data_IF_868967926973
#
_entry.id   IF_868967926973
#
_cell.length_a   1.000
_cell.length_b   1.000
_cell.length_c   1.000
_cell.angle_alpha   90.00
_cell.angle_beta   90.00
_cell.angle_gamma   90.00
#
_symmetry.space_group_name_H-M   'P 1'
#
loop_
_entity.id
_entity.type
_entity.pdbx_description
1 polymer ?
#
# COMPACT_ATOMS: atom_id res chain seq x y z
N UNK A 1 29.79 -33.86 28.75
CA UNK A 1 29.29 -34.55 27.17
C UNK A 1 27.75 -33.63 27.15
N UNK A 2 27.76 -32.77 27.06
CA UNK A 2 25.98 -32.32 26.44
C UNK A 2 25.43 -32.59 25.60
N UNK A 3 24.39 -33.31 25.43
CA UNK A 3 23.52 -33.39 24.55
C UNK A 3 22.84 -32.89 23.40
N UNK A 4 22.74 -33.24 22.26
CA UNK A 4 22.44 -31.96 20.92
C UNK A 4 21.24 -32.10 21.63
N UNK A 5 20.66 -30.48 21.80
CA UNK A 5 19.22 -30.05 21.75
C UNK A 5 18.63 -30.59 20.53
N UNK A 6 17.57 -31.93 20.16
CA UNK A 6 17.19 -31.98 19.00
C UNK A 6 16.28 -30.54 18.62
N UNK A 7 16.22 -30.41 17.51
CA UNK A 7 15.61 -28.95 16.53
C UNK A 7 14.55 -29.59 16.86
N UNK A 8 13.54 -29.10 17.41
CA UNK A 8 12.13 -29.59 17.15
C UNK A 8 11.35 -29.18 15.73
N UNK A 9 11.51 -30.18 15.47
CA UNK A 9 10.36 -30.32 14.18
C UNK A 9 9.03 -29.31 13.58
N UNK A 10 8.77 -28.81 12.80
CA UNK A 10 7.50 -27.87 12.81
C UNK A 10 6.29 -28.48 12.96
N UNK A 11 6.37 -29.85 12.80
CA UNK A 11 5.28 -30.62 12.95
C UNK A 11 4.74 -30.38 14.68
N UNK A 12 5.85 -30.67 15.50
CA UNK A 12 6.09 -30.26 17.24
C UNK A 12 4.92 -29.26 17.50
N UNK A 13 5.09 -27.75 16.72
CA UNK A 13 4.58 -26.86 16.68
C UNK A 13 3.10 -26.24 16.36
N UNK A 14 2.57 -27.81 16.31
CA UNK A 14 0.93 -27.69 15.33
C UNK A 14 0.77 -26.92 14.13
N UNK A 15 1.71 -26.57 13.89
CA UNK A 15 1.61 -25.58 12.76
C UNK A 15 1.69 -26.59 11.24
N UNK A 16 0.88 -27.11 10.09
CA UNK A 16 1.42 -27.06 9.04
C UNK A 16 1.79 -26.16 7.78
N UNK A 17 2.78 -26.03 7.78
CA UNK A 17 3.68 -25.06 7.10
C UNK A 17 3.14 -25.35 5.85
N UNK A 18 2.75 -26.66 5.60
CA UNK A 18 2.81 -26.79 3.52
C UNK A 18 1.26 -26.35 3.52
N UNK A 19 0.36 -26.41 4.11
CA UNK A 19 -0.76 -25.15 4.16
C UNK A 19 -0.56 -24.32 3.69
N UNK A 20 0.32 -23.34 4.56
CA UNK A 20 0.11 -22.26 4.14
C UNK A 20 1.36 -21.52 2.97
N UNK A 21 2.00 -22.38 2.99
CA UNK A 21 2.69 -22.38 1.45
C UNK A 21 2.07 -22.31 0.27
N UNK A 22 0.87 -22.64 0.38
CA UNK A 22 0.06 -22.91 -1.17
C UNK A 22 -1.54 -21.79 -0.81
N UNK A 23 -1.59 -21.62 0.23
CA UNK A 23 -2.72 -20.40 0.94
C UNK A 23 -2.39 -19.26 0.52
N UNK A 24 -0.79 -18.78 1.03
CA UNK A 24 -0.73 -17.58 0.64
C UNK A 24 -0.03 -17.48 -1.04
N UNK A 25 0.39 -17.98 -1.62
CA UNK A 25 0.48 -17.68 -3.13
C UNK A 25 -1.13 -17.21 -3.90
N UNK A 26 -1.63 -18.62 -3.24
CA UNK A 26 -3.64 -18.20 -3.83
C UNK A 26 -4.03 -16.92 -3.91
N UNK A 27 -4.27 -16.86 -2.26
CA UNK A 27 -4.21 -15.23 -2.43
C UNK A 27 -3.53 -14.20 -2.91
N UNK A 28 -2.37 -13.95 -3.12
CA UNK A 28 -1.94 -13.31 -3.98
C UNK A 28 -2.16 -12.88 -5.69
N UNK A 29 -2.62 -14.73 -5.99
CA UNK A 29 -2.96 -14.75 -7.54
C UNK A 29 -4.38 -14.18 -7.85
N UNK A 30 -5.29 -14.24 -6.84
CA UNK A 30 -6.39 -13.94 -6.39
C UNK A 30 -6.80 -12.16 -6.30
N UNK A 31 -5.71 -11.73 -5.88
CA UNK A 31 -5.57 -10.29 -5.70
C UNK A 31 -4.86 -9.42 -6.85
N UNK A 32 -4.16 -10.34 -7.87
CA UNK A 32 -3.54 -10.02 -8.98
C UNK A 32 -4.48 -9.16 -9.71
N UNK A 33 -5.36 -9.67 -10.75
CA UNK A 33 -6.51 -9.59 -11.72
C UNK A 33 -7.42 -8.33 -11.38
N UNK A 34 -8.21 -8.44 -9.98
CA UNK A 34 -8.80 -7.31 -9.12
C UNK A 34 -7.86 -6.09 -9.24
N UNK A 35 -6.83 -6.03 -8.49
CA UNK A 35 -5.18 -5.03 -8.43
C UNK A 35 -5.32 -4.25 -10.08
N UNK A 36 -4.40 -5.42 -10.98
CA UNK A 36 -4.44 -4.51 -12.46
C UNK A 36 -5.83 -4.02 -12.66
N UNK A 37 -6.74 -4.41 -12.87
CA UNK A 37 -8.15 -4.20 -13.08
C UNK A 37 -8.03 -2.30 -12.86
N UNK A 38 -8.37 -2.35 -11.47
CA UNK A 38 -8.76 -1.23 -10.63
C UNK A 38 -7.21 0.06 -11.23
N UNK A 39 -6.14 -0.26 -11.04
CA UNK A 39 -5.28 0.17 -10.90
C UNK A 39 -4.96 1.10 -12.92
N UNK A 40 -4.94 0.18 -13.83
CA UNK A 40 -5.22 0.55 -14.98
C UNK A 40 -6.08 0.76 -15.32
N UNK A 41 -7.38 1.24 -14.92
CA UNK A 41 -8.72 2.13 -15.72
C UNK A 41 -8.36 3.45 -14.47
N UNK A 42 -7.53 3.37 -13.35
CA UNK A 42 -7.56 4.60 -12.35
C UNK A 42 -6.17 5.60 -13.20
N UNK A 43 -5.11 4.51 -13.83
CA UNK A 43 -3.61 5.12 -14.46
C UNK A 43 -4.36 5.92 -15.79
N UNK A 44 -5.43 4.98 -16.78
CA UNK A 44 -5.93 5.68 -17.93
C UNK A 44 -6.71 7.02 -17.93
N UNK A 45 -7.66 6.76 -16.61
CA UNK A 45 -8.23 8.06 -16.30
C UNK A 45 -7.23 9.05 -15.71
N UNK A 46 -6.20 8.93 -15.16
CA UNK A 46 -5.15 10.17 -14.56
C UNK A 46 -4.28 10.53 -15.69
N UNK A 47 -3.75 9.51 -16.83
CA UNK A 47 -3.06 10.06 -17.64
C UNK A 47 -3.87 11.41 -18.76
N UNK A 48 -5.77 11.21 -18.85
CA UNK A 48 -6.67 12.24 -19.48
C UNK A 48 -6.38 13.08 -18.62
N UNK A 49 -5.66 13.58 -17.10
CA UNK A 49 -6.11 14.35 -16.31
C UNK A 49 -4.86 15.58 -16.39
N UNK A 50 -4.86 16.67 -16.47
CA UNK A 50 -3.82 17.82 -16.28
C UNK A 50 -3.35 18.07 -14.82
N UNK A 51 -2.05 17.77 -14.65
CA UNK A 51 -1.12 17.98 -13.26
C UNK A 51 -0.95 19.13 -12.64
N UNK A 52 -2.63 19.82 -12.58
CA UNK A 52 -2.15 21.26 -11.86
C UNK A 52 -2.43 21.74 -10.86
N UNK A 53 -2.41 20.23 -9.86
CA UNK A 53 -1.87 20.98 -8.41
C UNK A 53 -1.09 19.49 -8.22
N UNK A 54 -0.50 20.05 -6.34
CA UNK A 54 0.05 19.41 -5.76
C UNK A 54 -0.36 17.84 -5.48
N UNK A 55 -1.98 17.79 -5.42
CA UNK A 55 -2.50 16.32 -4.76
C UNK A 55 -2.53 15.66 -6.36
N UNK A 56 -2.45 16.44 -7.56
CA UNK A 56 -2.79 15.67 -8.79
C UNK A 56 -1.29 14.65 -9.19
N UNK A 57 -0.42 15.28 -8.78
CA UNK A 57 0.87 15.06 -8.68
C UNK A 57 1.26 13.72 -8.33
N UNK A 58 1.14 13.75 -6.99
CA UNK A 58 1.20 13.05 -5.66
C UNK A 58 0.00 11.48 -6.48
N UNK A 59 -1.35 11.90 -6.81
CA UNK A 59 -2.09 10.96 -6.94
C UNK A 59 -1.26 10.44 -8.46
N UNK A 60 -0.89 10.68 -8.69
CA UNK A 60 -0.38 10.03 -10.60
C UNK A 60 0.88 8.96 -10.04
N UNK A 61 1.34 9.94 -8.68
CA UNK A 61 2.76 9.12 -8.23
C UNK A 61 2.80 7.49 -7.71
N UNK A 62 1.27 8.05 -7.04
CA UNK A 62 0.32 7.09 -6.23
C UNK A 62 0.21 5.91 -6.73
N UNK A 63 -0.31 6.06 -8.01
CA UNK A 63 -0.97 5.07 -9.05
C UNK A 63 0.33 4.10 -9.53
N UNK A 64 1.32 5.13 -10.10
CA UNK A 64 2.16 4.20 -10.27
C UNK A 64 3.21 3.46 -8.97
N UNK A 65 2.64 3.81 -8.46
CA UNK A 65 3.29 2.86 -7.13
C UNK A 65 2.68 1.69 -6.92
N UNK A 66 1.24 1.64 -7.18
CA UNK A 66 0.30 0.78 -6.85
C UNK A 66 0.81 -0.51 -8.08
N UNK A 67 0.56 0.51 -9.36
CA UNK A 67 0.84 -0.47 -10.60
C UNK A 67 1.84 -1.27 -10.74
N UNK A 68 3.20 -0.59 -9.57
CA UNK A 68 4.84 -1.66 -9.90
C UNK A 68 4.71 -2.63 -8.68
N UNK A 69 3.54 -2.07 -7.72
CA UNK A 69 3.57 -3.31 -6.74
C UNK A 69 2.59 -4.31 -7.35
N UNK A 70 1.59 -4.30 -8.16
CA UNK A 70 0.68 -5.05 -8.68
C UNK A 70 1.52 -6.01 -9.56
N UNK A 71 2.34 -5.58 -10.01
CA UNK A 71 3.00 -5.79 -11.15
C UNK A 71 4.22 -7.06 -10.72
N UNK A 72 4.42 -6.79 -9.65
CA UNK A 72 5.61 -7.78 -8.48
C UNK A 72 4.24 -9.22 -7.86
N UNK A 73 3.25 -8.99 -7.80
CA UNK A 73 2.28 -9.72 -6.87
C UNK A 73 2.30 -11.28 -7.51
N UNK A 74 2.07 -11.43 -9.55
CA UNK A 74 2.53 -12.73 -9.91
C UNK A 74 3.54 -13.19 -9.58
N UNK A 75 5.15 -12.84 -8.94
CA UNK A 75 6.29 -13.15 -8.90
C UNK A 75 5.93 -13.37 -7.75
N UNK A 76 5.98 -12.89 -6.78
CA UNK A 76 5.71 -12.62 -5.28
C UNK A 76 5.02 -14.29 -5.18
N UNK A 77 3.81 -14.61 -5.81
CA UNK A 77 2.92 -15.48 -5.35
C UNK A 77 3.91 -16.84 -6.03
N UNK A 78 4.53 -17.15 -7.19
CA UNK A 78 5.04 -18.16 -7.86
C UNK A 78 6.43 -18.44 -7.22
N UNK A 79 6.82 -17.76 -7.07
CA UNK A 79 7.98 -17.79 -5.70
C UNK A 79 7.65 -18.51 -4.73
N UNK A 80 6.62 -18.37 -4.12
CA UNK A 80 6.57 -19.06 -2.75
C UNK A 80 6.21 -20.31 -2.73
N UNK A 81 5.77 -20.76 -3.66
CA UNK A 81 5.10 -22.09 -3.98
C UNK A 81 6.40 -23.47 -3.87
N UNK A 82 5.68 -24.28 -3.61
CA UNK A 82 6.55 -25.67 -3.01
C UNK A 82 7.33 -25.96 -4.21
N UNK A 83 7.20 -25.89 -5.26
CA UNK A 83 7.34 -26.24 -6.78
C UNK A 83 8.43 -25.40 -7.20
N UNK A 84 8.63 -24.30 -7.36
CA UNK A 84 9.10 -23.00 -7.25
C UNK A 84 10.88 -23.32 -7.53
N UNK A 85 11.44 -22.79 -9.08
CA UNK A 85 12.73 -23.28 -9.51
C UNK A 85 13.50 -22.23 -8.32
N UNK A 86 14.69 -22.59 -8.35
CA UNK A 86 15.57 -21.63 -7.22
C UNK A 86 15.97 -20.12 -7.93
N UNK A 87 16.16 -20.39 -9.18
CA UNK A 87 16.07 -19.38 -10.12
C UNK A 87 15.05 -18.33 -9.98
N UNK A 88 14.03 -18.59 -9.95
CA UNK A 88 12.61 -17.90 -9.62
C UNK A 88 12.56 -17.39 -8.18
N UNK A 89 13.13 -17.89 -7.21
CA UNK A 89 13.16 -17.69 -5.93
C UNK A 89 14.28 -16.44 -6.49
N UNK A 90 15.06 -17.16 -6.46
CA UNK A 90 16.65 -16.01 -6.59
C UNK A 90 16.26 -14.32 -7.54
N UNK A 91 15.23 -14.56 -8.13
CA UNK A 91 14.90 -13.16 -9.08
C UNK A 91 13.67 -12.95 -8.03
N UNK A 92 13.15 -12.96 -7.72
CA UNK A 92 11.90 -12.93 -6.46
C UNK A 92 12.59 -11.85 -5.43
N UNK A 93 13.45 -13.07 -4.78
CA UNK A 93 14.57 -12.25 -3.67
C UNK A 93 15.33 -10.88 -4.00
N UNK A 94 15.84 -10.94 -5.48
CA UNK A 94 16.82 -9.66 -5.55
C UNK A 94 15.70 -8.78 -6.23
N UNK A 95 14.89 -9.08 -6.66
CA UNK A 95 14.03 -8.00 -7.91
C UNK A 95 13.03 -7.46 -7.65
N UNK A 96 12.28 -8.53 -7.84
CA UNK A 96 10.74 -8.45 -7.54
C UNK A 96 10.00 -8.00 -6.05
N UNK A 97 11.00 -8.82 -4.94
CA UNK A 97 10.61 -8.39 -4.09
C UNK A 97 10.78 -6.58 -2.93
N UNK A 98 12.28 -6.75 -3.78
CA UNK A 98 12.75 -5.40 -3.85
C UNK A 98 11.91 -3.94 -4.43
N UNK A 99 11.27 -4.50 -5.30
CA UNK A 99 10.19 -3.44 -6.46
C UNK A 99 8.90 -3.27 -5.05
N UNK A 100 8.55 -4.59 -4.84
CA UNK A 100 7.08 -4.62 -4.04
C UNK A 100 7.36 -3.61 -2.61
N UNK A 101 8.64 -3.89 -1.62
CA UNK A 101 8.63 -2.75 -1.14
C UNK A 101 8.85 -1.59 -1.34
N UNK A 102 9.53 -1.04 -2.16
CA UNK A 102 10.11 0.26 -2.40
C UNK A 102 8.62 0.98 -2.87
N UNK A 103 7.71 0.28 -3.46
CA UNK A 103 6.25 0.40 -4.03
C UNK A 103 5.76 0.76 -3.03
N UNK A 104 5.63 -0.41 -1.95
CA UNK A 104 4.68 0.06 -0.48
C UNK A 104 5.25 1.09 0.34
N UNK A 105 6.67 1.37 0.88
CA UNK A 105 7.09 2.65 1.04
C UNK A 105 6.83 4.09 0.52
N UNK A 106 6.96 3.73 -0.77
CA UNK A 106 6.42 5.09 -1.52
C UNK A 106 4.82 5.30 -1.74
N UNK A 107 3.95 4.54 -1.89
CA UNK A 107 2.54 4.10 -1.18
C UNK A 107 2.11 4.73 0.12
N UNK A 108 2.86 4.79 1.36
CA UNK A 108 2.35 4.53 2.27
C UNK A 108 3.38 6.89 2.38
N UNK A 109 4.50 6.94 2.18
CA UNK A 109 4.96 8.51 1.97
C UNK A 109 3.83 9.31 1.06
N UNK A 110 3.19 8.95 0.06
CA UNK A 110 2.16 9.65 -0.48
C UNK A 110 0.86 10.14 0.11
N UNK A 111 0.42 8.80 0.73
CA UNK A 111 -0.83 9.44 1.45
C UNK A 111 -0.48 9.79 2.41
N UNK A 112 0.57 10.06 3.26
CA UNK A 112 0.64 11.04 3.85
C UNK A 112 0.88 12.41 3.39
N UNK A 113 1.48 12.42 2.32
CA UNK A 113 1.67 13.61 1.83
C UNK A 113 0.66 14.37 1.40
N UNK A 114 -0.56 13.53 0.81
CA UNK A 114 -2.26 13.61 0.29
C UNK A 114 -2.90 14.19 1.16
N UNK A 115 -2.86 13.39 2.44
CA UNK A 115 -3.57 13.96 3.47
C UNK A 115 -3.04 15.53 4.19
N UNK A 116 -1.59 15.21 3.98
CA UNK A 116 -1.11 16.62 4.62
C UNK A 116 -1.16 17.68 3.67
N UNK A 117 -1.30 17.51 2.22
CA UNK A 117 -1.99 18.57 1.41
C UNK A 117 -3.26 19.01 1.42
N UNK A 118 -3.96 18.16 1.76
CA UNK A 118 -5.53 18.51 2.20
C UNK A 118 -5.79 19.05 3.61
N UNK A 119 -4.87 18.60 4.54
CA UNK A 119 -4.78 19.62 5.74
C UNK A 119 -4.81 20.94 5.55
N UNK A 120 -3.59 21.39 4.70
CA UNK A 120 -3.60 22.58 4.21
C UNK A 120 -4.77 23.35 3.56
N UNK A 121 -4.94 22.76 2.82
CA UNK A 121 -6.21 23.39 1.77
C UNK A 121 -7.74 23.42 2.41
N UNK A 122 -8.13 22.91 3.72
CA UNK A 122 -9.00 22.63 4.70
C UNK A 122 -9.29 23.48 5.44
N UNK A 123 -7.97 23.43 6.56
CA UNK A 123 -7.72 23.88 7.76
C UNK A 123 -6.74 25.62 7.79
N UNK A 124 -6.20 25.21 7.12
CA UNK A 124 -5.62 26.71 6.65
C UNK A 124 -5.68 27.29 5.07
N UNK A 125 -6.86 27.83 4.88
CA UNK A 125 -7.37 28.24 3.75
C UNK A 125 -6.55 29.79 3.57
N UNK A 126 -6.31 30.15 2.65
CA UNK A 126 -5.22 31.48 2.43
C UNK A 126 -4.14 31.82 2.76
N UNK A 127 -3.41 30.74 3.57
CA UNK A 127 -2.07 30.86 3.71
C UNK A 127 -1.19 29.62 2.23
N UNK A 128 -0.18 30.59 1.94
CA UNK A 128 0.22 29.51 0.78
C UNK A 128 1.64 29.32 1.01
N UNK A 129 1.48 27.85 1.37
CA UNK A 129 3.08 26.90 1.91
C UNK A 129 3.79 26.89 0.47
N UNK A 130 4.96 26.94 0.45
CA UNK A 130 5.86 25.94 -0.22
C UNK A 130 5.35 25.16 -0.96
N UNK A 131 5.21 24.41 0.14
CA UNK A 131 4.75 22.77 0.00
C UNK A 131 3.82 22.32 -1.11
N UNK A 132 2.76 23.32 -1.20
CA UNK A 132 1.83 23.38 -1.81
C UNK A 132 2.14 23.87 -3.35
N UNK A 133 3.24 24.15 -3.84
CA UNK A 133 3.37 24.62 -5.23
C UNK A 133 3.64 23.30 -5.76
N UNK A 134 3.42 22.92 -6.88
CA UNK A 134 3.53 22.51 -7.94
C UNK A 134 4.56 22.08 -8.47
N UNK A 135 5.60 22.95 -8.77
CA UNK A 135 7.08 22.44 -8.82
C UNK A 135 7.65 21.70 -7.81
N UNK A 136 7.73 22.27 -6.33
CA UNK A 136 7.98 21.91 -5.11
C UNK A 136 7.61 20.19 -5.02
N UNK A 137 6.20 19.72 -5.63
CA UNK A 137 5.41 18.65 -5.17
C UNK A 137 6.00 17.72 -6.43
N UNK A 138 6.30 17.92 -6.89
CA UNK A 138 7.52 17.08 -8.60
C UNK A 138 8.73 16.91 -7.88
N UNK A 139 9.10 17.73 -7.55
CA UNK A 139 10.80 17.47 -7.23
C UNK A 139 10.42 16.89 -5.95
N UNK A 140 9.81 17.07 -5.04
CA UNK A 140 9.70 16.41 -3.61
C UNK A 140 9.44 15.10 -4.06
N UNK A 141 8.10 14.61 -4.95
CA UNK A 141 8.11 13.37 -5.39
C UNK A 141 9.63 12.21 -6.04
N UNK A 142 10.10 13.28 -6.63
CA UNK A 142 11.08 12.53 -7.46
C UNK A 142 12.40 12.26 -6.55
N UNK A 143 12.57 13.42 -5.83
CA UNK A 143 13.35 13.35 -4.36
C UNK A 143 13.12 12.15 -3.37
N UNK A 144 12.14 11.70 -3.35
CA UNK A 144 11.29 10.26 -2.64
C UNK A 144 11.72 9.18 -3.36
N UNK A 145 11.41 9.22 -4.29
CA UNK A 145 12.06 7.92 -5.66
C UNK A 145 13.17 8.01 -5.44
N UNK A 146 14.13 8.54 -5.68
CA UNK A 146 15.39 8.48 -6.04
C UNK A 146 15.98 8.23 -4.60
N UNK A 147 15.69 8.39 -3.35
CA UNK A 147 16.02 8.38 -2.22
C UNK A 147 16.06 6.95 -1.88
N UNK A 148 14.45 6.41 -1.86
CA UNK A 148 13.88 5.13 -1.77
C UNK A 148 14.88 4.01 -2.41
N UNK A 149 14.81 4.59 -3.78
CA UNK A 149 15.98 3.51 -4.89
C UNK A 149 17.44 3.75 -4.80
N UNK A 150 17.89 4.64 -4.25
CA UNK A 150 19.65 4.44 -4.30
C UNK A 150 19.78 4.33 -2.63
N UNK A 151 18.93 4.43 -1.96
CA UNK A 151 19.45 3.78 -0.01
C UNK A 151 18.54 2.40 0.25
N UNK A 152 17.54 1.77 -0.16
CA UNK A 152 16.93 0.99 -0.30
C UNK A 152 16.88 -0.37 -1.22
N UNK A 153 16.75 -0.02 -2.61
CA UNK A 153 16.33 -1.14 -3.65
C UNK A 153 17.54 -1.29 -4.22
N UNK A 154 19.11 -0.40 -5.24
CA UNK A 154 19.73 -0.68 -4.99
C UNK A 154 20.99 -1.35 -4.64
N UNK A 155 21.20 -0.97 -3.14
CA UNK A 155 21.96 -1.68 -2.41
C UNK A 155 21.53 -3.08 -1.99
N UNK A 156 20.02 -3.09 -1.53
CA UNK A 156 19.55 -4.99 -1.67
C UNK A 156 20.14 -5.63 -2.89
N UNK A 157 19.61 -5.75 -4.27
CA UNK A 157 19.90 -5.96 -5.19
C UNK A 157 21.15 -6.37 -5.51
N UNK A 158 22.04 -5.23 -5.30
CA UNK A 158 23.94 -5.66 -5.15
C UNK A 158 24.28 -6.53 -4.40
N UNK A 159 24.00 -6.05 -3.13
CA UNK A 159 24.30 -7.43 -2.12
C UNK A 159 23.07 -8.30 -1.91
N UNK A 160 22.58 -8.98 -2.45
CA UNK A 160 21.64 -10.44 -2.62
C UNK A 160 22.35 -10.79 -4.03
N UNK A 161 23.25 -11.80 -4.40
CA UNK A 161 24.13 -12.70 -5.46
C UNK A 161 25.07 -13.45 -5.13
N UNK A 162 24.28 -14.08 -3.59
CA UNK A 162 24.84 -15.30 -3.16
C UNK A 162 24.34 -16.59 -3.40
N UNK A 163 24.98 -17.71 -4.39
CA UNK A 163 24.18 -18.82 -4.46
C UNK A 163 23.86 -19.67 -2.97
N UNK A 164 22.62 -19.80 -2.96
CA UNK A 164 22.24 -20.23 -1.77
C UNK A 164 22.46 -21.90 -1.73
N UNK A 165 23.44 -22.26 -0.97
CA UNK A 165 23.84 -23.23 -0.85
C UNK A 165 23.22 -24.38 -0.41
N UNK A 166 21.73 -24.19 0.05
CA UNK A 166 20.66 -24.89 0.43
C UNK A 166 19.54 -24.79 -0.05
N UNK A 167 18.44 -24.91 -0.14
CA UNK A 167 16.65 -25.11 -0.24
C UNK A 167 16.14 -24.63 1.14
N UNK A 168 16.85 -23.64 1.75
CA UNK A 168 16.10 -23.30 3.57
C UNK A 168 15.00 -22.07 3.13
N UNK A 169 13.69 -22.52 4.54
CA UNK A 169 13.16 -21.19 4.36
C UNK A 169 13.39 -19.70 4.54
N UNK A 170 14.80 -19.69 4.40
CA UNK A 170 15.79 -18.27 4.28
C UNK A 170 16.12 -18.28 3.27
N UNK A 171 15.78 -18.13 2.01
CA UNK A 171 16.52 -18.75 0.87
C UNK A 171 17.18 -17.26 0.46
N UNK A 172 16.53 -15.87 0.92
CA UNK A 172 16.34 -14.36 0.12
C UNK A 172 17.35 -14.20 1.38
N UNK A 173 17.49 -14.50 2.65
CA UNK A 173 18.49 -14.09 3.29
C UNK A 173 19.80 -14.57 3.31
N UNK A 174 20.01 -16.27 2.96
CA UNK A 174 21.46 -16.93 2.50
C UNK A 174 21.63 -16.09 1.28
N UNK A 175 20.75 -15.91 0.41
CA UNK A 175 21.96 -15.04 -0.75
C UNK A 175 22.13 -13.18 -0.51
N UNK A 176 22.21 -12.65 0.68
CA UNK A 176 22.50 -11.32 1.25
C UNK A 176 24.39 -12.27 1.59
N UNK A 177 24.94 -11.00 1.04
CA UNK A 177 26.68 -10.90 1.82
C UNK A 177 26.15 -10.44 3.41
N UNK A 178 27.68 -10.27 3.75
CA UNK A 178 27.38 -9.64 5.17
C UNK A 178 26.79 -8.58 5.25
N UNK A 179 27.23 -8.27 4.11
CA UNK A 179 27.01 -6.27 4.42
C UNK A 179 25.56 -6.56 3.73
N UNK A 180 24.68 -7.03 3.47
CA UNK A 180 23.69 -7.23 2.51
C UNK A 180 22.67 -7.43 3.56
N UNK A 181 22.93 -8.36 4.74
CA UNK A 181 22.25 -8.19 5.91
C UNK A 181 21.99 -7.60 6.71
N UNK A 182 23.84 -6.50 6.83
CA UNK A 182 23.55 -5.55 7.98
C UNK A 182 22.89 -4.02 6.93
N UNK A 183 22.85 -3.73 6.11
CA UNK A 183 22.49 -2.92 5.33
C UNK A 183 20.55 -3.44 4.75
N UNK A 184 20.31 -4.68 4.81
CA UNK A 184 19.03 -4.71 5.37
C UNK A 184 18.24 -4.34 6.77
N UNK A 185 18.82 -4.95 7.40
CA UNK A 185 18.50 -4.31 8.74
C UNK A 185 18.32 -3.03 9.18
N UNK A 186 19.23 -2.24 8.90
CA UNK A 186 19.05 -1.03 8.77
C UNK A 186 18.09 -0.27 7.77
N UNK A 187 17.70 -0.90 6.45
CA UNK A 187 16.91 -0.46 5.70
C UNK A 187 15.38 -0.76 6.21
N UNK A 188 15.04 -1.81 7.06
CA UNK A 188 14.09 -2.63 7.55
C UNK A 188 13.42 -0.93 8.66
N UNK A 189 14.49 -0.86 9.87
CA UNK A 189 14.50 0.05 10.48
C UNK A 189 14.37 1.28 10.16
N UNK A 190 14.81 2.18 9.27
CA UNK A 190 14.55 3.47 8.89
C UNK A 190 13.15 3.57 7.64
N UNK A 191 13.11 2.44 7.19
CA UNK A 191 11.31 2.17 6.43
C UNK A 191 10.52 2.12 7.99
N UNK A 192 10.50 1.01 8.82
CA UNK A 192 9.32 1.74 9.97
C UNK A 192 9.19 2.74 10.50
N UNK A 193 10.82 3.71 10.94
CA UNK A 193 10.38 4.92 11.51
C UNK A 193 9.52 5.53 10.42
N UNK A 194 10.04 5.54 9.16
CA UNK A 194 8.97 6.43 8.57
C UNK A 194 7.71 6.40 8.41
N UNK A 195 7.03 5.02 8.66
CA UNK A 195 6.04 4.21 8.57
C UNK A 195 5.54 5.18 9.55
N UNK A 196 5.76 4.65 11.03
CA UNK A 196 5.19 5.58 12.14
C UNK A 196 5.10 6.94 11.85
N UNK A 197 6.06 7.61 11.20
CA UNK A 197 6.10 9.41 11.40
C UNK A 197 4.81 9.28 10.72
N UNK A 198 4.76 9.06 9.24
CA UNK A 198 3.16 8.66 8.48
C UNK A 198 2.09 9.09 9.04
N UNK A 199 2.19 7.51 9.26
CA UNK A 199 0.80 6.93 10.54
C UNK A 199 0.64 8.05 11.20
N UNK A 200 1.21 8.53 12.54
CA UNK A 200 0.65 10.23 13.35
C UNK A 200 0.12 11.55 12.53
N UNK A 201 1.15 11.42 11.02
CA UNK A 201 0.58 13.09 10.31
C UNK A 201 -0.46 12.60 9.73
N UNK A 202 -1.21 11.14 9.41
CA UNK A 202 -2.35 10.99 8.94
C UNK A 202 -3.18 11.08 9.74
N UNK A 203 -3.15 10.65 10.89
CA UNK A 203 -4.08 10.61 12.31
C UNK A 203 -4.04 12.36 12.54
N UNK A 204 -3.07 12.72 12.77
CA UNK A 204 -2.88 14.23 13.16
C UNK A 204 -3.96 15.15 12.09
N UNK A 205 -3.43 15.19 10.78
CA UNK A 205 -3.79 15.80 9.90
C UNK A 205 -5.45 15.61 9.38
N UNK A 206 -6.15 13.91 9.51
CA UNK A 206 -6.86 13.88 9.41
C UNK A 206 -8.15 14.54 10.85
N UNK A 207 -7.58 14.34 11.92
CA UNK A 207 -8.35 14.48 13.21
C UNK A 207 -8.46 16.20 12.99
N UNK A 208 -7.97 17.08 13.03
CA UNK A 208 -7.62 18.50 12.20
C UNK A 208 -8.72 19.00 11.40
N UNK A 209 -9.13 18.14 10.22
CA UNK A 209 -9.75 17.99 9.62
C UNK A 209 -11.27 18.00 9.45
N UNK A 210 -11.45 16.81 10.21
CA UNK A 210 -12.86 16.82 10.91
C UNK A 210 -13.63 17.68 12.08
N UNK A 211 -12.42 18.27 12.84
CA UNK A 211 -12.66 19.38 13.92
C UNK A 211 -13.29 20.40 12.99
N UNK A 212 -12.62 21.04 11.51
CA UNK A 212 -12.56 22.10 10.79
C UNK A 212 -13.80 22.34 10.45
N UNK A 213 -14.48 20.79 9.44
CA UNK A 213 -15.62 20.10 8.95
C UNK A 213 -16.35 20.70 9.80
N UNK A 214 -16.30 19.59 10.87
CA UNK A 214 -17.82 19.86 11.80
C UNK A 214 -18.23 21.48 12.37
N UNK A 215 -17.01 21.65 12.83
CA UNK A 215 -17.38 23.57 12.86
C UNK A 215 -17.82 24.71 11.89
N UNK A 216 -17.43 24.25 10.03
CA UNK A 216 -18.23 24.95 9.28
C UNK A 216 -19.46 24.67 9.62
N UNK A 217 -19.88 23.26 9.55
CA UNK A 217 -21.21 22.81 9.22
C UNK A 217 -22.06 23.85 10.95
N UNK A 218 -21.55 24.04 11.91
CA UNK A 218 -22.30 24.40 12.97
C UNK A 218 -22.86 25.66 12.93
N UNK A 219 -21.52 26.64 11.87
CA UNK A 219 -21.81 28.29 11.39
C UNK A 219 -23.04 28.53 10.27
N UNK A 220 -22.64 27.46 9.94
CA UNK A 220 -23.44 27.16 8.65
C UNK A 220 -25.18 27.29 8.74
N UNK A 221 -25.69 27.16 10.14
CA UNK A 221 -26.74 26.84 10.11
C UNK A 221 -27.72 25.77 9.18
N UNK A 222 -27.35 25.61 8.26
CA UNK A 222 -27.94 24.16 7.19
C UNK A 222 -27.86 22.55 8.16
N UNK A 223 -29.23 22.26 8.51
CA UNK A 223 -29.69 21.48 8.59
C UNK A 223 -29.41 20.33 8.68
N UNK A 224 -28.48 20.34 7.19
CA UNK A 224 -28.16 19.15 5.97
C UNK A 224 -27.32 18.17 6.94
N UNK A 225 -27.63 17.51 8.13
CA UNK A 225 -27.31 16.09 8.68
C UNK A 225 -26.61 14.92 8.12
N UNK A 226 -27.19 14.98 6.68
CA UNK A 226 -26.55 13.95 5.94
C UNK A 226 -25.00 14.11 5.47
N UNK A 227 -25.12 15.26 4.67
CA UNK A 227 -24.07 15.83 4.45
C UNK A 227 -22.72 15.72 5.47
N UNK A 228 -23.20 16.41 6.73
CA UNK A 228 -22.00 15.85 7.73
C UNK A 228 -21.76 14.42 8.39
N UNK A 229 -22.76 13.68 8.29
CA UNK A 229 -22.48 12.43 8.15
C UNK A 229 -21.82 11.68 7.02
N UNK A 230 -22.02 11.97 5.57
CA UNK A 230 -21.12 11.18 4.60
C UNK A 230 -19.33 11.66 4.86
N UNK A 231 -19.42 12.94 5.10
CA UNK A 231 -17.67 13.49 5.28
C UNK A 231 -17.31 12.92 6.72
N UNK A 232 -18.14 12.50 7.87
CA UNK A 232 -17.61 11.91 8.68
C UNK A 232 -16.89 10.21 8.44
N UNK A 233 -18.10 9.43 7.86
CA UNK A 233 -17.75 8.57 7.60
C UNK A 233 -16.76 8.32 6.35
N UNK A 234 -16.84 9.34 5.02
CA UNK A 234 -15.24 9.18 3.94
C UNK A 234 -13.42 9.13 5.43
N UNK A 235 -13.72 10.14 5.96
CA UNK A 235 -12.60 10.14 6.87
C UNK A 235 -12.31 9.00 7.63
N UNK A 236 -13.41 8.66 8.33
CA UNK A 236 -13.41 7.26 8.92
C UNK A 236 -12.66 5.91 8.27
N UNK A 237 -13.22 6.18 6.98
CA UNK A 237 -12.97 4.79 6.15
C UNK A 237 -11.75 4.89 5.46
N UNK A 238 -11.28 5.95 5.25
CA UNK A 238 -9.71 6.52 5.02
C UNK A 238 -8.81 5.70 5.60
N UNK A 239 -9.28 6.37 7.04
CA UNK A 239 -8.17 5.42 8.22
C UNK A 239 -8.56 4.18 8.57
N UNK A 240 -9.54 3.56 8.55
CA UNK A 240 -9.56 2.49 8.67
C UNK A 240 -8.98 1.65 7.76
N UNK A 241 -9.27 1.98 6.39
CA UNK A 241 -8.38 1.23 5.00
C UNK A 241 -6.33 0.82 5.85
N UNK A 242 -6.34 2.16 6.31
CA UNK A 242 -4.80 3.06 6.02
C UNK A 242 -4.50 1.56 7.58
N UNK A 243 -5.52 1.59 8.45
CA UNK A 243 -5.07 0.80 9.60
C UNK A 243 -4.89 -0.58 9.86
N UNK A 244 -5.92 -1.17 9.01
CA UNK A 244 -5.99 -2.55 8.69
C UNK A 244 -5.19 -2.95 7.90
N UNK A 245 -4.70 -2.09 7.03
CA UNK A 245 -4.16 -2.60 5.51
C UNK A 245 -2.34 -2.62 6.44
N UNK A 246 -1.98 -1.35 6.68
CA UNK A 246 -0.77 -1.17 6.73
C UNK A 246 -0.04 -1.69 8.52
N UNK A 247 -0.84 -1.64 9.30
CA UNK A 247 -0.73 -1.50 11.03
C UNK A 247 -0.07 -2.87 11.07
N UNK A 248 -0.70 -3.95 10.87
CA UNK A 248 -0.62 -5.60 11.21
C UNK A 248 0.90 -5.76 11.09
N UNK A 249 0.96 -5.44 9.77
CA UNK A 249 2.20 -5.75 8.87
C UNK A 249 3.30 -4.99 9.53
N UNK A 250 3.35 -3.73 10.13
CA UNK A 250 4.39 -2.85 10.53
C UNK A 250 4.38 -3.25 11.81
N UNK A 251 3.35 -3.43 12.55
CA UNK A 251 3.69 -4.61 13.73
C UNK A 251 4.45 -5.37 14.32
N UNK A 252 4.13 -6.11 12.96
CA UNK A 252 5.11 -7.62 12.70
C UNK A 252 6.51 -8.09 12.29
N UNK A 253 6.79 -6.62 11.71
CA UNK A 253 8.25 -6.48 11.02
C UNK A 253 9.09 -6.92 11.94
N UNK A 254 9.54 -5.96 12.51
CA UNK A 254 10.36 -5.45 13.52
C UNK A 254 10.37 -7.09 14.02
N UNK A 255 9.82 -7.47 15.04
CA UNK A 255 10.02 -8.89 15.79
C UNK A 255 10.56 -9.56 15.04
N UNK A 256 9.88 -10.06 14.00
CA UNK A 256 10.22 -11.11 12.70
C UNK A 256 11.48 -11.22 12.22
N UNK A 257 12.11 -9.47 11.87
CA UNK A 257 13.36 -9.47 11.75
C UNK A 257 14.14 -9.50 12.37
N UNK A 258 14.43 -9.35 14.17
CA UNK A 258 15.33 -9.81 14.92
C UNK A 258 15.16 -11.04 15.00
N UNK A 259 14.38 -11.97 14.95
CA UNK A 259 14.16 -13.11 14.76
C UNK A 259 14.79 -14.23 13.41
N UNK A 260 15.00 -12.98 12.82
CA UNK A 260 14.97 -13.83 11.12
C UNK A 260 17.21 -14.13 11.60
N UNK A 261 17.55 -13.07 11.99
CA UNK A 261 19.19 -13.42 12.10
C UNK A 261 19.11 -14.23 13.51
N UNK A 262 18.79 -14.77 14.61
CA UNK A 262 18.98 -15.99 15.06
C UNK A 262 18.74 -17.34 14.79
N UNK A 263 20.08 -17.74 15.17
CA UNK A 263 20.73 -19.45 14.67
C UNK A 263 19.55 -19.73 15.16
N UNK A 264 18.73 -19.99 16.41
CA UNK A 264 17.49 -21.23 16.46
C UNK A 264 16.12 -21.17 15.71
N UNK A 265 15.43 -21.79 15.14
CA UNK A 265 14.49 -21.81 14.48
C UNK A 265 13.52 -22.36 15.52
N UNK A 266 13.16 -21.73 16.05
CA UNK A 266 12.08 -22.17 17.40
C UNK A 266 10.74 -22.24 16.73
N UNK A 267 9.71 -22.62 17.66
CA UNK A 267 8.36 -22.03 16.86
C UNK A 267 7.51 -21.02 16.91
N UNK A 268 8.20 -20.24 17.51
CA UNK A 268 7.74 -18.83 17.50
C UNK A 268 8.49 -18.25 15.89
N UNK A 269 9.67 -18.43 15.69
CA UNK A 269 10.39 -17.83 14.22
C UNK A 269 9.05 -18.48 12.86
N UNK A 270 8.77 -19.48 13.25
CA UNK A 270 7.62 -20.27 12.16
C UNK A 270 6.25 -19.23 12.26
N UNK A 271 5.85 -19.47 13.22
CA UNK A 271 4.48 -18.88 13.53
C UNK A 271 4.79 -17.05 13.08
N UNK A 272 5.77 -16.50 13.51
CA UNK A 272 6.04 -15.04 12.91
C UNK A 272 5.90 -14.93 11.38
N UNK A 273 6.67 -16.33 10.84
CA UNK A 273 6.93 -16.13 9.88
C UNK A 273 5.24 -16.10 8.77
N UNK A 274 4.62 -17.09 9.12
CA UNK A 274 3.08 -16.93 8.22
C UNK A 274 2.51 -15.99 8.84
N UNK A 275 2.40 -14.91 10.42
CA UNK A 275 1.91 -14.18 10.68
C UNK A 275 2.24 -13.00 9.68
N UNK A 276 3.51 -12.61 9.11
CA UNK A 276 4.43 -12.02 8.91
C UNK A 276 3.98 -11.88 6.83
N UNK A 277 3.57 -12.82 6.43
CA UNK A 277 3.21 -12.92 5.47
C UNK A 277 2.17 -12.80 5.35
N UNK A 278 0.96 -12.80 5.79
CA UNK A 278 -0.32 -13.06 5.96
C UNK A 278 -0.58 -10.77 6.29
N UNK A 279 -0.47 -10.88 6.95
CA UNK A 279 -0.21 -9.22 7.47
C UNK A 279 0.41 -8.36 5.78
N UNK A 280 1.19 -8.84 5.45
CA UNK A 280 2.47 -8.53 4.17
C UNK A 280 0.94 -8.72 3.01
N UNK A 281 0.71 -9.63 3.00
CA UNK A 281 -0.63 -9.52 1.82
C UNK A 281 -2.08 -8.90 2.07
N UNK A 282 -2.61 -8.62 3.40
CA UNK A 282 -3.17 -7.41 3.63
C UNK A 282 -2.80 -6.77 3.35
N UNK A 283 -1.33 -5.99 3.54
CA UNK A 283 -0.89 -4.54 3.23
C UNK A 283 -1.21 -4.74 1.48
N UNK A 284 -0.78 -5.47 1.33
CA UNK A 284 -1.29 -5.64 -0.44
C UNK A 284 -2.29 -5.40 -0.96
N UNK A 285 -3.07 -5.58 -0.28
CA UNK A 285 -4.49 -5.63 -0.66
C UNK A 285 -5.28 -4.18 -0.71
N UNK A 286 -4.20 -3.16 -0.08
CA UNK A 286 -4.53 -1.58 -0.22
C UNK A 286 -4.62 -1.03 -1.63
N UNK A 287 -3.66 -1.84 -2.41
CA UNK A 287 -3.53 -1.98 -4.45
C UNK A 287 -4.87 -1.85 -5.01
N UNK A 288 -6.07 -2.42 -4.33
CA UNK A 288 -7.25 -2.44 -4.44
C UNK A 288 -7.86 -1.43 -3.73
N UNK A 289 -7.82 -0.87 -2.95
CA UNK A 289 -8.54 -0.27 -1.79
C UNK A 289 -8.26 1.36 -2.17
N UNK A 290 -7.00 1.68 -2.40
CA UNK A 290 -6.63 3.27 -2.93
C UNK A 290 -7.66 3.76 -3.85
N UNK A 291 -7.61 3.21 -5.56
CA UNK A 291 -8.04 3.19 -6.05
C UNK A 291 -9.81 3.64 -5.52
N UNK A 292 -10.29 3.12 -4.59
CA UNK A 292 -11.97 3.46 -4.22
C UNK A 292 -11.30 4.70 -3.23
N UNK A 293 -10.42 4.68 -2.68
CA UNK A 293 -10.03 5.91 -1.75
C UNK A 293 -10.07 7.49 -2.71
N UNK A 294 -9.51 7.11 -3.69
CA UNK A 294 -9.08 8.24 -4.99
C UNK A 294 -10.89 8.78 -5.23
N UNK A 295 -11.61 7.37 -5.79
CA UNK A 295 -13.09 8.05 -6.47
C UNK A 295 -13.67 8.52 -5.70
N UNK A 296 -13.58 8.34 -3.87
CA UNK A 296 -14.07 9.23 -2.77
C UNK A 296 -13.63 10.42 -3.03
N UNK A 297 -12.07 10.76 -3.10
CA UNK A 297 -11.67 11.50 -2.43
C UNK A 297 -11.35 12.77 -3.61
N UNK A 298 -11.77 12.46 -5.05
CA UNK A 298 -11.49 13.42 -5.78
C UNK A 298 -12.76 13.51 -6.78
N UNK A 299 -13.22 14.44 -6.32
CA UNK A 299 -14.77 14.55 -7.86
C UNK A 299 -14.24 14.76 -8.77
N UNK A 300 -12.71 15.16 -9.23
CA UNK A 300 -12.86 15.44 -10.69
C UNK A 300 -12.42 14.27 -11.34
N UNK A 301 -12.26 12.75 -10.25
CA UNK A 301 -11.30 11.95 -11.00
C UNK A 301 -12.71 11.18 -11.36
N UNK A 302 -13.99 11.35 -9.97
CA UNK A 302 -15.41 10.87 -10.77
C UNK A 302 -15.84 11.39 -11.37
N UNK A 303 -16.15 12.68 -11.76
CA UNK A 303 -16.83 12.77 -12.68
C UNK A 303 -16.42 12.89 -14.31
N UNK A 304 -14.63 12.65 -14.33
CA UNK A 304 -14.08 11.69 -15.42
C UNK A 304 -14.22 10.55 -15.90
N UNK A 305 -14.32 9.66 -14.43
CA UNK A 305 -14.40 8.65 -14.69
C UNK A 305 -16.18 8.40 -15.72
N UNK A 306 -17.23 8.48 -14.51
CA UNK A 306 -18.49 9.18 -15.55
C UNK A 306 -18.55 9.15 -16.79
N UNK A 307 -17.71 10.58 -17.51
CA UNK A 307 -18.03 10.91 -18.57
C UNK A 307 -17.37 10.13 -19.64
N UNK A 308 -16.34 9.12 -18.86
CA UNK A 308 -15.45 8.01 -19.78
C UNK A 308 -16.52 6.86 -20.76
N UNK A 309 -16.18 6.61 -21.75
CA UNK A 309 -17.20 5.62 -22.39
C UNK A 309 -17.24 4.69 -21.80
N UNK A 310 -16.23 4.01 -20.93
CA UNK A 310 -16.59 3.04 -20.31
C UNK A 310 -17.97 2.92 -19.52
N UNK A 311 -18.37 3.74 -18.95
CA UNK A 311 -19.55 3.59 -18.46
C UNK A 311 -21.11 3.94 -18.97
N UNK A 312 -20.36 4.51 -20.39
CA UNK A 312 -21.92 4.19 -21.45
C UNK A 312 -22.10 2.72 -21.88
N UNK A 313 -21.18 1.60 -21.58
CA UNK A 313 -20.88 0.35 -21.96
C UNK A 313 -21.72 -0.37 -20.61
N UNK A 314 -22.07 0.51 -19.62
CA UNK A 314 -22.86 0.13 -18.39
C UNK A 314 -24.12 0.72 -18.38
N UNK A 315 -25.35 0.14 -18.61
CA UNK A 315 -26.68 1.21 -18.49
C UNK A 315 -26.66 1.18 -16.98
N UNK A 316 -27.19 2.26 -16.95
CA UNK A 316 -27.36 2.89 -15.13
C UNK A 316 -28.48 1.83 -14.92
N UNK A 317 -28.42 1.19 -13.55
CA UNK A 317 -29.27 0.59 -13.09
C UNK A 317 -29.73 1.25 -12.11
N UNK A 318 -30.49 2.54 -12.54
CA UNK A 318 -31.57 3.16 -12.10
C UNK A 318 -32.71 3.19 -12.83
N UNK A 319 -33.83 3.02 -11.96
CA UNK A 319 -35.00 2.46 -12.62
C UNK A 319 -35.65 4.04 -13.12
N UNK A 320 -36.15 4.28 -14.23
CA UNK A 320 -37.35 5.04 -15.23
C UNK A 320 -38.28 5.59 -13.72
N UNK A 321 -37.97 7.05 -13.33
CA UNK A 321 -39.17 7.63 -13.04
C UNK A 321 -38.59 9.23 -13.43
N UNK A 322 -39.61 9.42 -14.65
CA UNK A 322 -39.59 10.63 -15.16
C UNK A 322 -39.97 11.20 -16.46
N UNK A 323 -41.52 10.63 -16.79
CA UNK A 323 -42.03 10.76 -17.64
C UNK A 323 -43.64 11.41 -17.00
N UNK A 324 -44.21 12.16 -16.57
CA UNK A 324 -45.27 13.14 -16.67
C UNK A 324 -44.76 14.39 -16.57
N UNK A 325 -44.84 15.64 -17.16
CA UNK A 325 -45.97 16.72 -17.26
C UNK A 325 -45.52 17.25 -18.52
N UNK A 326 -45.47 16.75 -19.71
CA UNK A 326 -46.07 17.95 -20.74
C UNK A 326 -47.51 17.33 -21.15
N UNK A 327 -48.38 18.50 -20.71
CA UNK A 327 -49.55 19.05 -21.16
C UNK A 327 -50.25 20.25 -21.07
N UNK A 328 -50.87 20.56 -22.10
CA UNK A 328 -51.76 21.62 -22.41
C UNK A 328 -51.72 23.22 -21.82
N UNK A 329 -51.26 23.84 -22.26
CA UNK A 329 -52.56 24.83 -23.48
C UNK A 329 -53.68 25.61 -22.63
N UNK A 330 -53.11 27.06 -22.76
CA UNK A 330 -54.14 27.78 -22.98
C UNK A 330 -53.63 29.69 -22.72
#
# INVERSE_FOLDING_TARGET
>A
MGEPKKSASLSDCGINDQTWNVVIPILYFLLFPAALLLNVVVAWICSLMKSNSSFMVYLKNLVTADLLMTLTLPIQAASMLPKASSGLQAFACRFSSVFFYTAMNMSTILMGLISLDRFLKIVMPGRRFPCQSLLFSKVLTVVVWMLLIGSTALPIIITTDQDPANKSNEFCMNMKSVLGVSWHDGAVKITEVIFWVVCILIVFCYVCITKKVLESYHKSRSSNSQKKSQTKARVFLILAIFFICYVPYHSVRIPYTKLQVKINPGCLKAKLRIVKNLTLWLSATNVCLDPLIYFFLCKALRQKFLESRIFKWFPPITGRNSEMTSGTSM
#
